data_IF_396012918673
#
_entry.id   IF_396012918673
#
_cell.length_a   1.000
_cell.length_b   1.000
_cell.length_c   1.000
_cell.angle_alpha   90.00
_cell.angle_beta   90.00
_cell.angle_gamma   90.00
#
_symmetry.space_group_name_H-M   'P 1'
#
loop_
_entity.id
_entity.type
_entity.pdbx_description
1 polymer ?
#
# COMPACT_ATOMS: atom_id res chain seq x y z
N UNK A 1 -4.91 -6.46 -2.66
CA UNK A 1 -4.41 -7.27 -1.64
C UNK A 1 -3.10 -8.00 -1.94
N UNK A 2 -2.72 -8.41 -2.96
CA UNK A 2 -1.54 -9.09 -3.18
C UNK A 2 -0.48 -8.15 -3.22
N UNK A 3 -0.65 -6.85 -3.48
CA UNK A 3 0.66 -5.67 -3.75
C UNK A 3 1.10 -5.49 -2.39
N UNK A 4 -0.09 -5.21 -1.95
CA UNK A 4 -0.02 -4.93 -0.33
C UNK A 4 0.60 -5.67 0.72
N UNK A 5 0.46 -7.00 0.52
CA UNK A 5 1.43 -8.31 0.97
C UNK A 5 2.82 -8.39 0.28
N UNK A 6 2.89 -7.70 -0.61
CA UNK A 6 4.21 -7.89 -1.22
C UNK A 6 4.79 -6.73 -0.83
N UNK A 7 4.22 -5.48 -0.73
CA UNK A 7 4.96 -4.18 0.29
C UNK A 7 5.44 -4.97 1.57
N UNK A 8 4.57 -5.07 2.51
CA UNK A 8 4.65 -5.61 3.75
C UNK A 8 5.80 -6.26 3.65
N UNK A 9 6.10 -7.50 3.03
CA UNK A 9 6.99 -8.43 3.11
C UNK A 9 8.30 -7.58 2.69
N UNK A 10 8.17 -6.57 1.73
CA UNK A 10 9.39 -5.81 1.66
C UNK A 10 9.81 -4.66 2.71
N UNK A 11 8.71 -4.40 3.54
CA UNK A 11 9.36 -3.57 4.79
C UNK A 11 9.53 -4.70 5.80
N UNK A 12 9.21 -5.29 6.15
CA UNK A 12 9.45 -6.99 6.87
C UNK A 12 11.37 -7.24 6.97
N UNK A 13 11.52 -7.48 5.53
CA UNK A 13 12.94 -7.46 4.90
C UNK A 13 13.47 -6.83 5.33
N UNK A 14 13.61 -5.22 5.21
CA UNK A 14 14.38 -4.02 5.49
C UNK A 14 14.01 -4.06 7.17
N UNK A 15 13.12 -4.09 7.90
CA UNK A 15 13.11 -4.22 9.45
C UNK A 15 14.05 -4.80 9.75
N UNK A 16 14.62 -6.11 9.02
CA UNK A 16 15.45 -6.96 9.88
C UNK A 16 16.65 -7.28 9.17
N UNK A 17 17.11 -5.91 8.21
CA UNK A 17 17.91 -5.72 7.33
C UNK A 17 19.73 -6.49 8.06
N UNK A 18 19.86 -7.70 8.22
CA UNK A 18 21.23 -8.38 8.72
C UNK A 18 22.33 -8.31 7.78
N UNK A 19 22.15 -8.35 6.42
CA UNK A 19 23.08 -8.61 5.35
C UNK A 19 22.68 -7.62 3.94
N UNK A 20 23.89 -6.97 3.57
CA UNK A 20 23.50 -5.93 2.68
C UNK A 20 22.90 -6.53 1.38
N UNK A 21 23.21 -7.83 1.44
CA UNK A 21 22.26 -8.72 0.04
C UNK A 21 20.86 -8.55 0.15
N UNK A 22 20.37 -8.74 0.99
CA UNK A 22 19.08 -8.57 1.42
C UNK A 22 17.68 -7.56 0.87
N UNK A 23 18.97 -6.34 0.34
CA UNK A 23 18.22 -4.94 -0.24
C UNK A 23 17.73 -5.21 -1.07
N UNK A 24 18.29 -6.25 -2.07
CA UNK A 24 17.78 -6.12 -3.70
C UNK A 24 16.63 -7.31 -3.27
N UNK A 25 16.09 -8.52 -2.95
CA UNK A 25 15.22 -8.94 -2.52
C UNK A 25 14.04 -8.50 -1.92
N UNK A 26 14.27 -6.88 -1.17
CA UNK A 26 13.38 -6.19 -0.71
C UNK A 26 13.00 -5.24 -1.45
N UNK A 27 13.73 -4.68 -2.15
CA UNK A 27 13.70 -3.99 -3.54
C UNK A 27 12.62 -4.69 -4.56
N UNK A 28 13.16 -5.77 -5.32
CA UNK A 28 12.63 -6.40 -5.63
C UNK A 28 10.67 -6.40 -5.24
N UNK A 29 10.62 -7.11 -4.01
CA UNK A 29 8.94 -6.29 -3.45
C UNK A 29 8.37 -5.53 -3.16
N UNK A 30 8.90 -4.59 -3.05
CA UNK A 30 8.51 -3.15 -2.92
C UNK A 30 8.34 -2.42 -4.31
N UNK A 31 9.33 -3.16 -5.34
CA UNK A 31 8.71 -2.61 -6.72
C UNK A 31 7.47 -3.37 -7.32
N UNK A 32 7.54 -4.62 -6.93
CA UNK A 32 6.32 -5.65 -7.67
C UNK A 32 5.10 -5.33 -6.72
N UNK A 33 5.10 -4.66 -5.58
CA UNK A 33 3.85 -4.24 -4.61
C UNK A 33 3.27 -2.37 -5.58
N UNK A 34 4.14 -2.03 -6.11
CA UNK A 34 4.21 -0.95 -7.17
C UNK A 34 2.99 -1.08 -8.03
N UNK A 35 2.33 -2.49 -8.42
CA UNK A 35 1.21 -2.29 -9.20
C UNK A 35 -0.06 -2.25 -8.29
N UNK A 36 0.18 -1.99 -7.34
CA UNK A 36 -1.30 -1.72 -6.48
C UNK A 36 -1.99 -0.72 -7.05
N UNK A 37 -1.21 0.21 -7.42
CA UNK A 37 -1.98 2.02 -7.87
C UNK A 37 -2.36 1.45 -9.08
N UNK A 38 -1.56 1.28 -9.82
CA UNK A 38 -2.49 1.06 -11.44
C UNK A 38 -3.42 0.41 -11.72
N UNK A 39 -3.52 -0.37 -10.74
CA UNK A 39 -5.22 -1.44 -10.43
C UNK A 39 -5.26 -1.08 -10.09
N UNK A 40 -5.50 -0.24 -9.05
CA UNK A 40 -6.88 0.67 -8.12
C UNK A 40 -7.23 2.02 -8.78
N UNK A 41 -6.70 2.33 -9.59
CA UNK A 41 -7.18 3.50 -11.00
C UNK A 41 -7.67 2.86 -11.75
N UNK A 42 -7.13 1.81 -12.56
CA UNK A 42 -8.38 1.09 -13.68
C UNK A 42 -9.45 -0.02 -12.71
N UNK A 43 -9.61 0.23 -11.61
CA UNK A 43 -11.14 -0.38 -10.85
C UNK A 43 -11.58 0.71 -11.09
N UNK A 44 -11.20 2.04 -10.03
CA UNK A 44 -12.09 3.51 -9.84
C UNK A 44 -12.47 4.23 -10.88
N UNK A 45 -11.54 3.92 -12.23
CA UNK A 45 -11.79 4.47 -13.49
C UNK A 45 -13.25 3.71 -14.33
N UNK A 46 -13.40 2.55 -13.62
CA UNK A 46 -14.51 1.77 -14.63
C UNK A 46 -15.64 1.94 -13.45
N UNK A 47 -15.54 2.68 -12.73
CA UNK A 47 -16.71 3.05 -11.48
C UNK A 47 -17.38 4.65 -11.64
N UNK A 48 -16.72 5.37 -12.54
CA UNK A 48 -17.13 6.81 -12.98
C UNK A 48 -17.34 6.92 -14.45
N UNK A 49 -18.42 7.54 -15.06
CA UNK A 49 -18.47 7.90 -16.49
C UNK A 49 -17.40 8.79 -17.30
N UNK A 50 -17.54 8.83 -18.05
CA UNK A 50 -16.16 9.61 -18.76
C UNK A 50 -16.12 11.02 -18.25
N UNK A 51 -17.46 11.46 -18.40
CA UNK A 51 -17.57 12.94 -18.28
C UNK A 51 -17.00 13.05 -16.71
N UNK A 52 -16.75 12.17 -15.42
CA UNK A 52 -16.26 12.53 -14.31
C UNK A 52 -15.09 11.86 -14.23
N UNK A 53 -14.20 11.36 -15.47
CA UNK A 53 -12.63 10.70 -15.02
C UNK A 53 -11.79 11.87 -14.85
N UNK A 54 -11.80 13.35 -15.84
CA UNK A 54 -10.97 14.52 -15.25
C UNK A 54 -11.06 14.81 -13.54
N UNK A 55 -12.48 14.77 -13.40
CA UNK A 55 -12.44 15.15 -11.28
C UNK A 55 -11.94 13.74 -10.79
N UNK A 56 -11.60 12.51 -10.84
CA UNK A 56 -11.19 11.07 -10.59
C UNK A 56 -10.09 11.59 -10.38
N UNK A 57 -9.60 11.82 -12.05
CA UNK A 57 -7.99 11.76 -11.97
C UNK A 57 -7.60 12.99 -11.34
N UNK A 58 -7.75 14.31 -11.40
CA UNK A 58 -7.72 15.37 -10.65
C UNK A 58 -7.14 15.17 -9.44
N UNK A 59 -8.23 13.95 -8.13
CA UNK A 59 -8.64 13.90 -6.95
C UNK A 59 -7.31 13.25 -6.73
N UNK A 60 -7.31 11.78 -7.55
CA UNK A 60 -5.81 11.16 -7.60
C UNK A 60 -4.49 11.57 -7.50
N UNK A 61 -4.14 12.67 -8.59
CA UNK A 61 -3.37 13.34 -8.74
C UNK A 61 -3.14 14.00 -6.90
N UNK A 62 -3.78 15.06 -6.90
CA UNK A 62 -4.26 15.68 -5.84
C UNK A 62 -3.74 15.14 -4.41
N UNK A 63 -3.94 13.93 -4.46
CA UNK A 63 -3.74 13.17 -3.26
C UNK A 63 -2.31 12.61 -3.38
N UNK A 64 -1.85 12.08 -4.62
CA UNK A 64 -0.48 11.58 -4.49
C UNK A 64 0.35 13.08 -4.62
N UNK A 65 0.08 14.03 -4.35
CA UNK A 65 0.89 15.32 -4.73
C UNK A 65 1.12 15.36 -2.96
N UNK A 66 0.12 15.83 -2.32
CA UNK A 66 -0.18 15.74 -0.82
C UNK A 66 0.45 14.55 -0.02
N UNK A 67 0.38 12.93 -0.61
CA UNK A 67 1.47 12.43 -0.04
C UNK A 67 2.62 12.53 -0.36
N UNK A 68 3.02 12.74 -1.69
CA UNK A 68 4.21 13.57 -1.87
C UNK A 68 5.34 14.64 -0.67
N UNK A 69 4.64 15.04 -0.26
CA UNK A 69 5.07 16.48 0.43
C UNK A 69 5.20 15.55 1.87
N UNK A 70 4.12 15.25 2.35
CA UNK A 70 3.69 14.21 3.86
C UNK A 70 4.37 13.44 4.48
N UNK A 71 5.13 12.54 3.07
CA UNK A 71 5.52 11.27 2.93
C UNK A 71 6.25 11.25 3.86
N UNK A 72 8.05 12.02 2.87
CA UNK A 72 8.92 12.23 3.33
C UNK A 72 9.07 12.99 4.76
N UNK A 73 8.82 14.19 4.69
CA UNK A 73 8.62 15.19 6.47
C UNK A 73 8.16 14.07 7.46
N UNK A 74 7.02 12.99 6.98
CA UNK A 74 6.82 11.78 8.20
C UNK A 74 8.41 10.64 7.99
N UNK A 75 8.69 10.36 7.19
CA UNK A 75 9.87 9.58 7.27
C UNK A 75 10.80 10.12 7.95
N UNK A 76 10.81 11.23 7.70
CA UNK A 76 12.66 11.85 8.33
C UNK A 76 11.84 12.38 9.58
N UNK A 77 11.27 12.89 10.08
CA UNK A 77 10.54 12.56 11.38
C UNK A 77 10.81 11.72 12.41
N UNK A 78 9.96 10.38 11.43
CA UNK A 78 9.99 8.94 12.36
C UNK A 78 11.64 8.79 12.24
N UNK A 79 12.15 8.63 11.27
CA UNK A 79 13.52 8.39 11.33
C UNK A 79 14.23 8.98 12.16
N UNK A 80 14.34 10.36 13.10
CA UNK A 80 15.17 10.92 12.82
C UNK A 80 15.07 10.59 14.34
N UNK A 81 14.25 9.83 14.83
CA UNK A 81 13.68 9.29 16.39
C UNK A 81 14.23 8.24 16.56
N UNK A 82 13.97 7.11 15.86
CA UNK A 82 14.51 5.31 15.31
C UNK A 82 15.31 5.26 15.03
N UNK A 83 16.34 6.13 14.39
CA UNK A 83 17.73 5.74 14.08
C UNK A 83 18.72 5.62 15.01
N UNK A 84 18.53 6.50 16.12
CA UNK A 84 19.38 6.11 17.84
C UNK A 84 18.83 5.02 18.12
N UNK A 85 17.79 3.98 17.93
CA UNK A 85 17.87 2.80 18.72
C UNK A 85 17.47 2.06 18.04
N UNK A 86 16.86 1.75 17.15
CA UNK A 86 16.93 0.66 15.48
C UNK A 86 16.14 1.74 14.29
N UNK A 87 16.98 1.33 13.59
CA UNK A 87 16.90 1.89 12.13
C UNK A 87 15.76 0.74 11.37
N UNK A 88 15.35 -0.04 11.84
CA UNK A 88 14.62 -1.34 11.42
C UNK A 88 12.92 -1.07 11.71
N UNK A 89 12.74 0.12 12.62
CA UNK A 89 11.60 0.46 13.50
C UNK A 89 10.98 1.36 12.55
N UNK A 90 11.47 2.18 11.25
CA UNK A 90 10.93 2.56 10.30
C UNK A 90 9.71 1.64 9.79
N UNK A 91 11.10 0.93 9.00
CA UNK A 91 10.09 0.07 8.29
C UNK A 91 9.37 -1.16 8.90
N UNK A 92 9.26 -1.58 9.93
CA UNK A 92 8.37 -2.33 10.86
C UNK A 92 7.26 -1.45 11.04
N UNK A 93 6.98 -0.26 11.24
CA UNK A 93 5.74 1.12 11.77
C UNK A 93 4.85 0.98 9.61
N UNK A 94 6.00 1.02 8.89
CA UNK A 94 5.19 0.33 7.59
C UNK A 94 4.75 -1.12 7.38
N UNK A 95 5.63 -2.10 7.83
CA UNK A 95 4.74 -3.20 7.63
C UNK A 95 3.11 -3.07 8.39
N UNK A 96 3.29 -2.58 9.69
CA UNK A 96 2.27 -2.51 10.29
C UNK A 96 0.71 -1.88 10.14
N UNK A 97 1.64 -0.78 9.32
CA UNK A 97 0.37 -0.13 8.30
C UNK A 97 0.04 -0.71 7.06
N UNK A 98 0.55 -1.81 6.78
CA UNK A 98 0.44 -2.63 5.70
C UNK A 98 -0.50 -3.76 5.77
N UNK A 99 -0.01 -4.21 7.12
CA UNK A 99 -1.46 -5.13 7.81
C UNK A 99 -2.43 -5.12 8.61
N UNK A 100 -2.61 -3.33 8.66
CA UNK A 100 -3.58 -2.84 8.89
C UNK A 100 -5.01 -2.80 7.64
N UNK A 101 -3.88 -2.00 6.71
CA UNK A 101 -5.24 -1.97 5.40
C UNK A 101 -5.40 -3.01 4.94
N UNK A 102 -4.35 -4.45 5.03
CA UNK A 102 -4.43 -5.58 4.64
C UNK A 102 -6.05 -5.94 5.48
N UNK A 103 -6.40 -6.02 6.83
CA UNK A 103 -7.17 -6.28 7.55
C UNK A 103 -8.52 -5.24 7.37
N UNK A 104 -8.18 -4.57 7.31
CA UNK A 104 -9.16 -3.42 6.76
C UNK A 104 -10.18 -3.89 5.55
N UNK A 105 -9.09 -4.20 4.36
CA UNK A 105 -9.69 -4.75 3.29
C UNK A 105 -10.16 -5.68 3.20
N UNK A 106 -9.91 -6.89 4.02
CA UNK A 106 -10.42 -7.75 3.98
C UNK A 106 -11.40 -7.63 4.63
N UNK A 107 -12.05 -7.67 5.43
CA UNK A 107 -13.00 -7.37 6.65
C UNK A 107 -14.34 -6.19 5.78
N UNK A 108 -13.48 -5.32 4.59
CA UNK A 108 -14.46 -4.87 3.63
C UNK A 108 -14.99 -5.75 2.76
N UNK A 109 -14.29 -6.93 2.28
CA UNK A 109 -14.48 -7.00 0.84
C UNK A 109 -15.75 -8.31 1.45
N UNK A 110 -15.68 -8.82 2.76
CA UNK A 110 -16.12 -10.04 3.59
C UNK A 110 -17.91 -9.34 4.07
N UNK A 111 -17.86 -8.21 3.85
CA UNK A 111 -19.43 -7.36 3.74
C UNK A 111 -19.94 -7.23 2.20
N UNK A 112 -19.60 -7.44 1.02
CA UNK A 112 -19.65 -6.91 -0.31
C UNK A 112 -20.07 -8.20 -0.93
N UNK A 113 -19.57 -9.28 -0.53
CA UNK A 113 -20.12 -10.40 -1.27
C UNK A 113 -21.21 -11.03 -1.35
N UNK A 114 -22.10 -10.83 -2.15
CA UNK A 114 -23.62 -10.92 -2.18
C UNK A 114 -23.72 -12.83 -2.11
N UNK A 115 -24.62 -13.05 -1.07
CA UNK A 115 -24.98 -14.83 -1.21
C UNK A 115 -25.17 -15.30 -2.57
N UNK A 116 -24.45 -15.95 -3.44
CA UNK A 116 -24.70 -16.40 -4.18
C UNK A 116 -26.50 -16.70 -4.60
N UNK A 117 -26.69 -15.80 -5.65
CA UNK A 117 -27.98 -16.24 -6.16
C UNK A 117 -28.04 -17.85 -6.71
N UNK A 118 -27.85 -19.28 -5.76
CA UNK A 118 -28.13 -20.09 -6.18
C UNK A 118 -29.69 -20.42 -6.00
N UNK A 119 -30.48 -20.12 -7.35
CA UNK A 119 -31.57 -20.63 -7.47
C UNK A 119 -31.80 -20.77 -9.08
N UNK A 120 -31.64 -21.91 -9.25
CA UNK A 120 -31.42 -23.45 -10.54
C UNK A 120 -33.64 -22.59 -10.05
N UNK A 121 -33.85 -22.99 -11.25
CA UNK A 121 -33.85 -24.45 -11.85
C UNK A 121 -32.65 -24.99 -13.48
#
# INVERSE_FOLDING_TARGET
>A
MISMSIDMMGCLLLAWIGHVWVILPALICLAAGGMGQPALQGYLSKSVDDNAQGKLQGTLVSLTNITGIIGPLLFAFIYSYSVAYWDGLLWLMGAILYAMLLITAYFHQRKTTPKAVISTP
#
